data_IF_599936925237
#
_entry.id   IF_599936925237
#
_cell.length_a   1.000
_cell.length_b   1.000
_cell.length_c   1.000
_cell.angle_alpha   90.00
_cell.angle_beta   90.00
_cell.angle_gamma   90.00
#
_symmetry.space_group_name_H-M   'P 1'
#
loop_
_entity.id
_entity.type
_entity.pdbx_description
1 polymer ?
#
# COMPACT_ATOMS: atom_id res chain seq x y z
N UNK A 1 33.84 9.67 8.32
CA UNK A 1 33.47 8.76 9.00
C UNK A 1 33.29 7.64 8.15
N UNK A 2 33.40 6.49 8.64
CA UNK A 2 33.06 4.52 7.92
C UNK A 2 31.04 4.76 8.21
N UNK A 3 30.60 4.70 6.86
CA UNK A 3 29.15 4.61 7.16
C UNK A 3 29.46 3.15 7.66
N UNK A 4 28.96 2.98 8.84
CA UNK A 4 28.61 1.70 9.89
C UNK A 4 27.21 1.61 9.28
N UNK A 5 27.03 0.54 8.55
CA UNK A 5 25.54 0.27 8.21
C UNK A 5 24.85 -0.18 9.54
N UNK A 6 23.87 0.19 10.10
CA UNK A 6 22.83 -0.06 11.18
C UNK A 6 22.33 -1.69 11.06
N UNK A 7 22.45 -1.90 9.45
CA UNK A 7 21.21 -3.63 9.94
C UNK A 7 21.76 -4.28 9.15
N UNK A 8 21.82 -5.30 9.61
CA UNK A 8 22.45 -6.87 9.29
C UNK A 8 21.25 -7.77 9.00
N UNK A 9 22.39 -8.64 8.06
CA UNK A 9 21.49 -10.22 7.86
C UNK A 9 20.18 -10.91 8.47
N UNK A 10 18.88 -11.25 8.04
CA UNK A 10 18.10 -11.27 8.20
C UNK A 10 17.33 -10.67 9.51
N UNK A 11 17.73 -9.23 9.80
CA UNK A 11 16.67 -8.39 10.62
C UNK A 11 16.01 -8.01 9.96
N UNK A 12 14.73 -7.86 10.78
CA UNK A 12 13.37 -6.92 10.15
C UNK A 12 13.15 -5.78 10.63
N UNK A 13 12.40 -4.80 9.67
CA UNK A 13 12.63 -3.73 9.81
C UNK A 13 11.06 -2.69 9.23
N UNK A 14 10.20 -2.50 10.13
CA UNK A 14 8.38 -2.15 9.96
C UNK A 14 9.51 -0.42 9.57
N UNK A 15 8.56 0.24 8.47
CA UNK A 15 8.60 0.86 8.07
C UNK A 15 7.52 2.11 8.54
N UNK A 16 7.12 2.69 9.09
CA UNK A 16 6.21 3.77 9.22
C UNK A 16 6.59 4.92 8.59
N UNK A 17 5.71 5.10 6.97
CA UNK A 17 5.37 6.42 6.07
C UNK A 17 4.51 7.24 6.65
N UNK A 18 4.21 8.01 7.74
CA UNK A 18 3.66 9.02 7.91
C UNK A 18 3.64 10.31 7.02
N UNK A 19 2.85 10.31 6.25
CA UNK A 19 2.63 11.53 5.27
C UNK A 19 1.66 12.68 6.03
N UNK A 20 1.02 13.18 4.39
CA UNK A 20 -0.01 14.50 4.59
C UNK A 20 -1.18 13.81 4.62
N UNK A 21 -1.87 13.09 4.13
CA UNK A 21 -2.83 12.59 3.76
C UNK A 21 -2.86 10.78 4.40
N UNK A 22 -2.07 9.98 4.35
CA UNK A 22 -1.90 8.88 4.21
C UNK A 22 -0.51 8.30 5.69
N UNK A 23 -0.89 7.24 6.36
CA UNK A 23 0.08 6.54 7.00
C UNK A 23 0.06 5.51 5.86
N UNK A 24 1.65 4.78 5.66
CA UNK A 24 1.62 3.18 4.60
C UNK A 24 3.06 2.61 5.89
N UNK A 25 2.65 1.50 5.95
CA UNK A 25 3.23 0.64 6.93
C UNK A 25 3.83 -0.63 5.74
N UNK A 26 4.99 -0.89 5.95
CA UNK A 26 5.43 -1.97 5.66
C UNK A 26 6.35 -2.63 6.55
N UNK A 27 6.13 -4.25 6.46
CA UNK A 27 7.33 -5.07 7.11
C UNK A 27 8.22 -5.80 6.11
N UNK A 28 9.71 -5.37 6.18
CA UNK A 28 10.54 -6.12 5.23
C UNK A 28 11.66 -6.59 5.96
N UNK A 29 12.14 -7.78 5.82
CA UNK A 29 13.11 -8.79 5.52
C UNK A 29 14.47 -8.54 5.54
N UNK A 30 15.49 -7.92 5.94
CA UNK A 30 16.91 -8.33 5.43
C UNK A 30 17.42 -9.04 4.83
N UNK A 31 17.31 -9.57 3.31
CA UNK A 31 17.75 -10.47 2.43
C UNK A 31 19.11 -10.85 3.08
N UNK A 32 19.88 -10.11 2.25
CA UNK A 32 21.38 -9.62 2.21
C UNK A 32 22.02 -7.68 2.12
N UNK A 33 22.38 -7.68 2.81
CA UNK A 33 23.11 -6.49 2.82
C UNK A 33 24.79 -6.53 2.32
N UNK A 34 25.12 -6.41 1.71
CA UNK A 34 26.82 -5.86 1.16
C UNK A 34 26.80 -4.26 0.78
N UNK A 35 27.69 -3.90 0.58
CA UNK A 35 28.54 -2.73 0.85
C UNK A 35 27.86 -1.53 -0.03
N UNK A 36 27.63 -1.88 -1.55
CA UNK A 36 26.69 -0.86 -2.43
C UNK A 36 25.36 -1.84 -2.41
N UNK A 37 25.01 -2.76 -1.86
CA UNK A 37 23.47 -3.65 -2.36
C UNK A 37 23.03 -4.04 -1.22
N UNK A 38 21.63 -3.85 -1.10
CA UNK A 38 20.58 -4.31 -0.07
C UNK A 38 19.49 -5.04 -0.68
N UNK A 39 19.05 -6.48 -0.67
CA UNK A 39 18.27 -7.25 -0.73
C UNK A 39 17.39 -7.47 0.24
N UNK A 40 16.29 -6.80 -0.42
CA UNK A 40 14.68 -6.57 1.03
C UNK A 40 13.48 -7.69 0.89
N UNK A 41 13.22 -8.86 1.44
CA UNK A 41 11.99 -8.93 1.47
C UNK A 41 10.46 -8.67 1.70
N UNK A 42 9.60 -8.42 1.87
CA UNK A 42 8.46 -7.85 2.35
C UNK A 42 8.00 -9.20 2.70
N UNK A 43 7.33 -9.07 4.44
CA UNK A 43 7.07 -10.32 4.92
C UNK A 43 5.64 -10.32 4.88
N UNK A 44 5.04 -9.35 4.67
CA UNK A 44 3.48 -9.49 4.86
C UNK A 44 2.85 -8.33 3.80
N UNK A 45 0.92 -8.05 3.78
CA UNK A 45 0.74 -7.15 2.82
C UNK A 45 1.49 -5.77 3.04
N UNK A 46 1.28 -4.52 2.81
CA UNK A 46 1.36 -3.05 3.53
C UNK A 46 0.17 -2.67 4.20
N UNK A 47 0.15 -2.53 5.38
CA UNK A 47 -1.41 -1.49 5.75
C UNK A 47 -1.36 -0.01 5.58
N UNK A 48 -2.23 0.24 5.32
CA UNK A 48 -2.45 2.18 5.40
C UNK A 48 -3.96 2.11 5.47
N UNK A 49 -3.84 3.67 6.11
CA UNK A 49 -5.06 4.06 6.50
C UNK A 49 -4.92 5.64 6.05
N UNK A 50 -6.34 6.53 6.25
CA UNK A 50 -6.21 7.93 5.78
C UNK A 50 -5.45 8.78 7.59
N UNK A 51 -4.16 8.57 7.49
CA UNK A 51 -3.78 9.77 8.65
C UNK A 51 -2.66 10.53 8.47
N UNK A 52 -2.84 11.56 8.76
CA UNK A 52 -1.76 12.57 8.65
C UNK A 52 -1.74 13.63 8.80
N UNK A 53 -1.22 14.93 8.62
CA UNK A 53 -0.56 15.93 9.06
C UNK A 53 -1.73 17.02 8.38
N UNK A 54 -2.30 16.18 7.34
CA UNK A 54 -3.67 17.23 6.99
C UNK A 54 -4.40 17.01 8.16
N UNK A 55 -5.14 16.20 8.45
CA UNK A 55 -6.07 16.33 9.10
C UNK A 55 -5.50 16.98 10.93
N UNK A 56 -4.74 17.19 11.40
CA UNK A 56 -4.12 17.78 12.40
C UNK A 56 -4.72 19.37 11.75
N UNK A 57 -4.19 19.51 10.83
CA UNK A 57 -4.65 21.25 10.08
C UNK A 57 -6.26 21.64 10.32
N UNK A 58 -6.48 20.36 9.75
CA UNK A 58 -8.41 20.28 9.40
C UNK A 58 -8.80 20.10 10.98
N UNK A 59 -7.96 19.81 12.01
CA UNK A 59 -8.49 19.82 12.85
C UNK A 59 -8.81 21.25 14.27
N UNK A 60 -7.21 21.32 13.59
CA UNK A 60 -7.04 23.23 13.88
C UNK A 60 -8.03 24.19 13.68
N UNK A 61 -8.32 24.07 12.26
CA UNK A 61 -9.14 25.00 11.39
C UNK A 61 -10.68 24.92 12.12
N UNK A 62 -10.93 23.73 12.85
CA UNK A 62 -12.46 23.31 13.09
C UNK A 62 -12.25 24.10 14.67
N UNK A 63 -11.26 23.60 15.43
CA UNK A 63 -11.34 24.70 16.66
C UNK A 63 -11.24 26.02 16.36
N UNK A 64 -10.47 26.85 15.31
CA UNK A 64 -10.83 28.11 15.37
C UNK A 64 -11.95 28.66 14.73
N UNK A 65 -12.40 27.95 13.74
CA UNK A 65 -13.83 27.94 13.32
C UNK A 65 -14.96 27.98 14.71
N UNK A 66 -14.93 27.21 15.30
CA UNK A 66 -15.59 26.56 16.75
C UNK A 66 -15.89 28.02 17.53
N UNK A 67 -14.44 28.59 17.89
CA UNK A 67 -14.33 29.87 18.90
C UNK A 67 -14.66 31.14 18.28
N UNK A 68 -14.55 30.95 16.75
CA UNK A 68 -15.13 32.42 15.99
C UNK A 68 -16.41 32.33 16.22
N UNK A 69 -17.62 31.16 16.16
CA UNK A 69 -18.76 31.28 15.44
C UNK A 69 -19.85 32.52 16.38
N UNK A 70 -20.30 32.78 15.33
CA UNK A 70 -21.42 34.21 15.65
C UNK A 70 -20.52 35.37 15.95
N UNK A 71 -19.05 35.69 15.67
CA UNK A 71 -18.47 36.63 15.63
C UNK A 71 -17.92 36.90 13.69
N UNK A 72 -18.94 36.18 13.29
CA UNK A 72 -18.89 36.67 11.48
C UNK A 72 -18.94 37.93 11.33
N UNK A 73 -19.22 39.04 11.70
CA UNK A 73 -19.95 40.08 11.45
C UNK A 73 -18.71 41.13 11.83
N UNK A 74 -17.46 40.35 12.47
CA UNK A 74 -16.58 41.23 13.20
C UNK A 74 -15.32 41.12 12.09
N UNK A 75 -14.93 40.11 10.29
CA UNK A 75 -14.23 40.05 9.70
C UNK A 75 -14.73 40.29 9.00
N UNK A 76 -13.69 40.93 7.34
CA UNK A 76 -14.59 41.14 5.95
C UNK A 76 -14.51 39.64 5.33
N UNK A 77 -13.28 38.84 5.72
CA UNK A 77 -13.82 37.24 5.15
C UNK A 77 -14.78 36.05 5.86
N UNK A 78 -14.42 35.46 5.43
CA UNK A 78 -15.35 33.99 6.32
C UNK A 78 -14.76 33.23 7.29
N UNK A 79 -15.35 33.33 8.26
CA UNK A 79 -14.88 32.36 9.50
C UNK A 79 -13.76 30.94 8.57
N UNK A 80 -14.35 31.12 8.19
CA UNK A 80 -13.56 29.25 7.19
C UNK A 80 -12.36 29.91 6.32
N UNK A 81 -12.44 31.39 5.84
CA UNK A 81 -11.40 31.86 5.37
C UNK A 81 -9.62 32.25 6.38
N UNK A 82 -10.83 32.56 7.31
CA UNK A 82 -9.97 33.26 8.87
C UNK A 82 -9.31 32.02 9.24
N UNK A 83 -10.08 30.83 9.44
CA UNK A 83 -9.23 29.89 10.02
C UNK A 83 -8.31 28.94 9.28
N UNK A 84 -8.40 29.35 7.75
CA UNK A 84 -7.58 28.85 6.75
C UNK A 84 -6.50 29.82 6.55
N UNK A 85 -6.64 31.10 7.15
CA UNK A 85 -5.20 31.96 7.35
C UNK A 85 -4.24 31.48 8.25
N UNK A 86 -5.50 30.97 9.45
CA UNK A 86 -4.57 30.91 11.28
C UNK A 86 -3.68 29.54 10.59
N UNK A 87 -4.04 28.76 9.84
CA UNK A 87 -3.80 27.30 9.74
C UNK A 87 -2.25 27.52 9.00
N UNK A 88 -2.23 28.96 8.56
CA UNK A 88 -1.05 29.33 7.26
C UNK A 88 0.47 30.25 8.20
N UNK A 89 -0.39 30.29 9.62
CA UNK A 89 0.33 31.28 10.36
C UNK A 89 1.76 30.95 10.31
N UNK A 90 2.61 31.51 10.42
CA UNK A 90 4.19 30.82 10.78
C UNK A 90 4.40 30.55 12.86
N UNK A 91 4.05 31.24 13.13
CA UNK A 91 3.93 30.82 14.53
C UNK A 91 2.90 29.38 15.07
N UNK A 92 1.96 29.18 14.66
CA UNK A 92 1.57 28.29 13.94
C UNK A 92 2.03 26.81 13.98
N UNK A 93 2.81 27.17 12.39
CA UNK A 93 3.40 26.25 11.71
C UNK A 93 4.76 26.00 12.54
N UNK A 94 5.32 26.62 13.35
CA UNK A 94 6.37 26.55 14.35
C UNK A 94 5.90 25.87 15.62
N UNK A 95 4.84 26.26 16.01
CA UNK A 95 4.69 25.70 17.20
C UNK A 95 4.28 23.77 16.99
N UNK A 96 3.94 23.80 15.62
CA UNK A 96 3.06 22.36 15.49
C UNK A 96 4.57 21.71 15.35
N UNK A 97 5.34 22.18 15.02
CA UNK A 97 6.38 21.35 14.50
C UNK A 97 7.50 21.25 15.19
N UNK A 98 7.27 22.12 16.30
CA UNK A 98 8.46 21.98 17.44
C UNK A 98 7.46 21.17 18.72
N UNK A 99 6.37 20.98 18.20
CA UNK A 99 5.68 19.67 19.89
C UNK A 99 6.23 19.01 19.29
N UNK A 100 6.79 18.32 20.74
CA UNK A 100 7.30 16.78 21.29
C UNK A 100 9.37 17.30 21.25
N UNK A 101 9.83 18.51 20.93
CA UNK A 101 11.06 18.76 20.46
C UNK A 101 11.46 19.02 22.23
N UNK A 102 10.93 20.20 22.78
CA UNK A 102 11.46 20.96 24.01
C UNK A 102 10.37 19.90 25.19
N UNK A 103 10.88 20.01 26.67
CA UNK A 103 9.84 20.08 27.63
C UNK A 103 8.96 21.41 27.77
N UNK A 104 7.44 21.15 27.11
CA UNK A 104 6.59 22.04 27.95
C UNK A 104 5.96 22.33 28.75
N UNK A 105 5.05 23.28 29.29
CA UNK A 105 4.04 22.73 30.18
C UNK A 105 2.65 23.11 29.30
N UNK A 106 1.72 21.81 29.22
CA UNK A 106 1.17 21.55 28.50
C UNK A 106 -0.17 22.36 28.83
N UNK A 107 -0.19 23.29 30.02
CA UNK A 107 -1.29 24.41 30.12
C UNK A 107 -0.79 25.52 29.85
N UNK A 108 0.53 25.77 29.73
CA UNK A 108 0.79 27.25 28.78
C UNK A 108 0.63 27.49 27.64
N UNK A 109 0.29 28.65 27.63
CA UNK A 109 -0.87 29.39 26.07
C UNK A 109 0.74 29.72 24.92
N UNK A 110 0.69 29.73 23.99
CA UNK A 110 1.14 30.45 22.79
C UNK A 110 -0.27 30.98 22.01
N UNK A 111 0.36 32.04 21.08
CA UNK A 111 -0.75 33.05 20.59
C UNK A 111 -0.26 33.16 18.73
N UNK A 112 -1.47 32.98 18.06
CA UNK A 112 -1.35 32.86 16.73
C UNK A 112 -2.53 34.14 16.67
N UNK A 113 -1.84 35.17 15.60
CA UNK A 113 -2.55 36.09 15.01
C UNK A 113 -3.75 36.17 14.65
N UNK A 114 -4.82 36.70 14.90
CA UNK A 114 -6.28 36.77 14.02
C UNK A 114 -5.63 37.11 13.09
N UNK A 115 -6.32 36.92 11.49
CA UNK A 115 -6.14 37.59 10.44
C UNK A 115 -7.13 39.11 9.92
N UNK A 116 -6.51 40.23 9.96
CA UNK A 116 -7.10 41.41 9.50
C UNK A 116 -7.07 42.10 10.84
N UNK A 117 -7.07 43.27 10.28
CA UNK A 117 -6.53 44.29 12.00
C UNK A 117 -7.34 44.72 13.00
N UNK A 118 -8.41 43.49 13.24
CA UNK A 118 -8.75 43.77 14.81
C UNK A 118 -8.27 43.88 15.80
N UNK A 119 -7.23 44.19 15.68
CA UNK A 119 -6.18 45.16 16.67
C UNK A 119 -7.01 45.88 18.28
N UNK A 120 -6.74 44.78 19.43
CA UNK A 120 -7.39 44.87 20.35
C UNK A 120 -8.80 44.49 20.81
N UNK A 121 -9.29 43.75 19.68
CA UNK A 121 -10.30 42.78 19.93
C UNK A 121 -10.17 41.90 21.43
N UNK A 122 -10.58 41.52 22.34
CA UNK A 122 -11.04 41.01 23.26
C UNK A 122 -11.90 40.44 23.78
N UNK A 123 -11.30 38.84 23.91
CA UNK A 123 -12.66 37.96 24.23
C UNK A 123 -12.13 36.64 25.55
N UNK A 124 -12.76 36.92 26.34
CA UNK A 124 -12.04 35.70 27.48
C UNK A 124 -12.29 34.15 27.62
N UNK A 125 -13.28 34.31 26.88
CA UNK A 125 -14.42 33.59 26.82
C UNK A 125 -14.08 32.31 25.44
N UNK A 126 -13.49 33.15 24.87
CA UNK A 126 -13.28 32.45 23.17
C UNK A 126 -11.86 32.54 23.45
N UNK A 127 -10.93 33.09 24.73
CA UNK A 127 -9.39 32.43 24.41
C UNK A 127 -8.99 33.71 23.21
N UNK A 128 -9.60 34.92 22.75
CA UNK A 128 -9.16 35.91 22.27
C UNK A 128 -8.42 37.22 23.36
N UNK A 129 -7.44 37.62 23.39
CA UNK A 129 -6.82 38.73 23.81
C UNK A 129 -6.09 39.58 22.80
N UNK A 130 -6.36 40.86 22.43
CA UNK A 130 -5.43 41.66 21.79
C UNK A 130 -5.13 41.53 20.38
N UNK A 131 -6.21 40.84 19.35
CA UNK A 131 -6.73 40.56 18.07
C UNK A 131 -5.48 39.52 18.27
N UNK A 132 -5.35 38.29 19.03
CA UNK A 132 -4.80 37.37 19.19
C UNK A 132 -5.16 35.72 19.66
N UNK A 133 -5.73 34.75 19.35
CA UNK A 133 -6.05 33.74 19.79
C UNK A 133 -4.92 32.82 20.38
N UNK A 134 -5.24 32.97 21.89
CA UNK A 134 -4.44 31.67 22.98
C UNK A 134 -5.03 30.40 22.65
N UNK A 135 -3.63 29.38 22.56
CA UNK A 135 -4.02 28.44 22.59
C UNK A 135 -3.30 27.70 23.79
N UNK A 136 -3.46 26.23 23.92
CA UNK A 136 -2.65 25.81 25.02
C UNK A 136 -2.21 24.46 24.05
N UNK A 137 -0.42 24.01 24.36
CA UNK A 137 -0.15 22.78 24.11
C UNK A 137 -0.65 21.49 24.08
N UNK A 138 -1.56 21.56 25.02
CA UNK A 138 -2.19 20.43 25.48
C UNK A 138 -3.81 20.46 24.65
N UNK A 139 -3.93 21.37 23.50
CA UNK A 139 -5.18 21.28 22.60
C UNK A 139 -4.25 21.31 21.47
N UNK A 140 -2.74 21.36 21.17
CA UNK A 140 -1.97 21.41 19.87
C UNK A 140 -1.85 19.84 20.01
N UNK A 141 -1.36 18.92 21.24
CA UNK A 141 -1.51 17.55 21.35
C UNK A 141 -2.91 17.03 20.90
N UNK A 142 -3.73 17.31 21.47
CA UNK A 142 -5.22 16.96 21.09
C UNK A 142 -6.07 16.84 19.33
N UNK A 143 -5.13 17.56 18.96
CA UNK A 143 -5.14 17.94 17.80
C UNK A 143 -4.06 16.62 16.85
N UNK A 144 -3.21 16.33 17.50
CA UNK A 144 -2.34 15.06 17.36
C UNK A 144 -3.13 14.02 17.44
N UNK A 145 -3.90 13.51 19.01
CA UNK A 145 -4.32 12.27 19.29
C UNK A 145 -4.76 11.83 18.22
N UNK A 146 -5.84 12.06 17.45
CA UNK A 146 -6.46 10.90 16.50
C UNK A 146 -5.49 10.06 15.19
N UNK A 147 -4.29 10.97 15.02
CA UNK A 147 -3.47 11.00 14.25
C UNK A 147 -2.77 9.37 14.56
N UNK A 148 -1.81 9.95 15.76
CA UNK A 148 -1.36 9.12 16.41
C UNK A 148 -1.91 7.49 17.06
N UNK A 149 -3.05 7.77 17.64
CA UNK A 149 -3.96 7.04 18.09
C UNK A 149 -3.84 5.57 16.87
N UNK A 150 -4.88 6.11 15.59
CA UNK A 150 -4.86 5.38 14.23
C UNK A 150 -3.21 4.74 13.69
N UNK A 151 -2.07 5.77 13.80
CA UNK A 151 -0.88 5.21 13.63
C UNK A 151 -0.53 4.02 14.56
N UNK A 152 -0.55 4.21 15.49
CA UNK A 152 -0.43 2.86 16.75
C UNK A 152 -0.91 1.82 16.18
N UNK A 153 -2.86 1.80 15.80
CA UNK A 153 -3.52 0.73 15.80
C UNK A 153 -3.24 0.37 14.57
N UNK A 154 -2.63 0.50 13.32
CA UNK A 154 -2.35 0.09 12.66
C UNK A 154 -0.81 -0.99 12.42
N UNK A 155 -0.07 -0.25 13.20
CA UNK A 155 1.37 -0.80 14.23
C UNK A 155 0.56 -2.17 14.44
N UNK A 156 -0.30 -2.22 15.73
CA UNK A 156 -0.70 -3.27 16.66
C UNK A 156 -1.08 -4.31 15.50
N UNK A 157 -2.05 -3.64 14.89
CA UNK A 157 -2.40 -4.42 13.57
C UNK A 157 -1.38 -5.69 12.89
N UNK A 158 -0.49 -4.53 12.37
CA UNK A 158 0.68 -5.51 11.54
C UNK A 158 1.43 -6.34 12.62
N UNK A 159 1.63 -5.93 13.52
CA UNK A 159 2.76 -6.70 14.55
C UNK A 159 1.68 -8.22 15.02
N UNK A 160 0.50 -7.99 15.42
CA UNK A 160 -0.62 -9.23 15.33
C UNK A 160 -0.57 -9.92 14.91
N UNK A 161 -0.56 -9.72 13.49
CA UNK A 161 -0.61 -10.10 12.23
C UNK A 161 0.78 -11.33 11.85
N UNK A 162 1.53 -10.26 12.32
CA UNK A 162 3.12 -10.70 12.01
C UNK A 162 3.40 -12.26 12.87
N UNK A 163 2.94 -11.63 14.03
CA UNK A 163 3.33 -13.15 15.42
C UNK A 163 2.49 -13.98 14.92
N UNK A 164 1.12 -14.50 14.83
CA UNK A 164 0.22 -15.41 14.13
C UNK A 164 1.17 -16.35 12.98
N UNK A 165 1.67 -15.77 12.79
CA UNK A 165 2.49 -16.72 11.13
C UNK A 165 3.82 -17.67 12.12
N UNK A 166 3.99 -18.79 11.27
CA UNK A 166 5.21 -19.66 11.88
C UNK A 166 6.82 -19.67 11.92
N UNK A 167 6.79 -18.47 10.78
CA UNK A 167 8.20 -18.25 11.15
C UNK A 167 8.28 -16.85 11.38
N UNK A 168 7.27 -16.69 12.43
CA UNK A 168 7.50 -15.34 12.83
C UNK A 168 8.91 -14.66 13.86
N UNK A 169 9.45 -14.28 13.80
CA UNK A 169 10.70 -13.36 14.13
C UNK A 169 10.61 -11.82 14.50
N UNK A 170 11.39 -11.71 15.63
CA UNK A 170 11.82 -10.25 16.38
C UNK A 170 11.75 -9.02 15.20
N UNK A 171 11.26 -7.71 15.35
CA UNK A 171 11.26 -6.74 14.23
C UNK A 171 12.25 -6.63 15.22
N UNK A 172 13.57 -5.81 14.58
CA UNK A 172 14.26 -5.85 14.67
C UNK A 172 14.41 -3.82 15.20
N UNK A 173 13.90 -3.25 13.99
CA UNK A 173 14.01 -1.72 13.37
C UNK A 173 12.43 -1.38 13.44
N UNK A 174 11.96 -0.40 13.95
CA UNK A 174 10.88 0.86 12.91
C UNK A 174 11.43 1.60 12.73
N UNK A 175 11.08 2.13 11.57
CA UNK A 175 11.61 3.61 11.18
C UNK A 175 10.52 4.19 10.69
N UNK A 176 10.38 5.42 11.34
CA UNK A 176 9.43 6.49 11.03
C UNK A 176 9.76 7.51 9.63
N UNK A 177 9.02 7.50 8.89
CA UNK A 177 9.20 8.61 7.74
C UNK A 177 8.40 9.07 7.24
N UNK A 178 8.48 10.16 6.49
CA UNK A 178 7.04 11.22 5.61
C UNK A 178 7.24 12.65 6.55
N UNK A 179 6.11 13.24 5.60
CA UNK A 179 6.35 14.49 6.55
C UNK A 179 5.39 14.49 7.62
N UNK A 180 4.85 13.87 8.26
CA UNK A 180 3.98 13.83 9.55
C UNK A 180 5.31 13.27 10.69
N UNK A 181 6.19 12.13 9.47
CA UNK A 181 7.31 11.45 10.41
C UNK A 181 8.14 12.31 10.68
N UNK A 182 8.51 13.41 10.45
CA UNK A 182 9.56 14.38 11.48
C UNK A 182 8.93 14.84 12.47
N UNK A 183 7.85 14.60 12.74
CA UNK A 183 7.15 15.35 14.37
C UNK A 183 7.94 13.97 15.62
N UNK A 184 8.68 15.17 16.01
CA UNK A 184 9.06 14.95 17.58
C UNK A 184 8.28 14.35 18.25
N UNK A 185 6.75 14.42 18.71
CA UNK A 185 5.61 14.18 19.27
C UNK A 185 5.32 12.69 19.31
N UNK A 186 5.43 13.01 17.27
CA UNK A 186 4.71 11.27 16.92
C UNK A 186 5.66 10.34 17.16
N UNK A 187 7.12 10.73 16.83
CA UNK A 187 8.39 9.92 17.21
C UNK A 187 8.38 9.36 18.46
N UNK A 188 8.05 10.01 19.57
CA UNK A 188 8.20 9.89 20.84
C UNK A 188 6.69 8.94 21.37
N UNK A 189 5.78 9.23 20.87
CA UNK A 189 4.40 8.39 21.36
C UNK A 189 4.87 6.64 20.64
N UNK A 190 5.57 6.73 19.29
CA UNK A 190 5.65 5.29 18.66
C UNK A 190 6.67 4.88 19.26
N UNK A 191 8.23 5.83 20.11
CA UNK A 191 9.18 5.20 20.42
C UNK A 191 8.54 4.68 22.10
N UNK A 192 7.34 5.09 22.65
CA UNK A 192 7.28 4.41 23.99
C UNK A 192 5.73 3.58 23.73
N UNK A 193 5.19 3.71 23.07
CA UNK A 193 4.44 2.65 22.61
C UNK A 193 5.11 1.40 22.11
N UNK A 194 5.96 1.15 21.40
CA UNK A 194 7.30 0.28 21.19
C UNK A 194 7.61 -0.05 22.65
N UNK A 195 8.49 0.75 23.20
CA UNK A 195 9.00 0.43 24.30
C UNK A 195 8.38 -0.53 25.41
N UNK A 196 7.09 0.02 25.71
CA UNK A 196 5.89 -0.67 26.66
C UNK A 196 4.94 -1.62 25.98
N UNK A 197 5.31 -1.98 25.03
CA UNK A 197 4.24 -3.27 24.14
C UNK A 197 4.58 -4.31 24.70
N UNK A 198 3.72 -5.80 25.16
CA UNK A 198 4.34 -6.45 25.08
C UNK A 198 4.07 -7.69 24.60
N UNK A 199 3.99 -7.75 23.28
CA UNK A 199 4.41 -7.98 22.18
C UNK A 199 5.72 -8.77 22.19
N UNK A 200 5.95 -9.78 21.70
CA UNK A 200 7.40 -10.51 21.82
C UNK A 200 8.19 -10.20 20.37
N UNK A 201 6.89 -9.91 19.22
CA UNK A 201 7.70 -9.34 18.17
C UNK A 201 8.20 -8.26 18.43
N UNK A 202 7.99 -7.42 19.40
CA UNK A 202 8.13 -5.43 19.26
C UNK A 202 9.51 -5.84 20.52
N UNK A 203 10.18 -6.78 20.82
CA UNK A 203 10.76 -7.25 22.37
C UNK A 203 12.32 -6.89 21.63
N UNK A 204 12.93 -5.42 22.82
CA UNK A 204 14.17 -5.12 22.15
C UNK A 204 13.91 -4.24 20.48
N UNK A 205 13.38 -4.10 19.81
CA UNK A 205 13.01 -3.17 18.86
C UNK A 205 13.85 -1.71 19.12
N UNK A 206 14.18 -1.36 18.36
CA UNK A 206 15.12 0.00 18.14
C UNK A 206 14.24 0.81 17.03
N UNK A 207 13.55 1.98 17.61
CA UNK A 207 12.37 3.18 17.10
C UNK A 207 13.58 4.08 16.70
N UNK A 208 13.62 3.96 14.94
CA UNK A 208 14.34 5.22 14.18
C UNK A 208 13.68 6.20 13.41
N UNK A 209 13.94 7.57 13.46
CA UNK A 209 13.22 8.87 12.97
C UNK A 209 14.24 8.68 11.76
N UNK A 210 14.03 9.09 10.31
CA UNK A 210 14.35 8.71 9.07
C UNK A 210 15.66 10.29 9.17
N UNK A 211 16.37 10.43 8.75
CA UNK A 211 16.98 12.01 8.86
C UNK A 211 16.83 12.97 7.85
N UNK A 212 16.07 12.28 6.56
CA UNK A 212 15.39 13.15 5.60
C UNK A 212 14.08 12.91 5.49
N UNK A 213 12.97 12.47 6.17
CA UNK A 213 11.94 11.96 5.75
C UNK A 213 11.11 12.42 4.85
N UNK A 214 11.40 13.53 3.99
CA UNK A 214 10.74 14.33 3.00
C UNK A 214 11.59 13.21 1.80
N UNK A 215 12.50 13.04 1.50
CA UNK A 215 13.66 12.60 0.76
C UNK A 215 13.56 11.12 0.42
N UNK A 216 13.11 10.07 1.52
CA UNK A 216 13.23 8.86 1.54
C UNK A 216 12.72 8.23 0.70
N UNK A 217 11.93 8.45 0.07
CA UNK A 217 10.80 7.86 -1.48
C UNK A 217 11.89 8.12 -2.56
N UNK A 218 12.00 9.37 -2.77
CA UNK A 218 12.80 9.50 -4.14
C UNK A 218 14.28 8.93 -3.88
N UNK A 219 15.06 8.99 -2.41
CA UNK A 219 16.26 8.31 -2.95
C UNK A 219 15.82 6.48 -2.63
N UNK A 220 15.20 6.26 -1.86
CA UNK A 220 15.04 5.02 -2.03
C UNK A 220 14.75 4.23 -3.89
N UNK A 221 14.12 5.09 -4.45
CA UNK A 221 13.82 4.38 -5.93
C UNK A 221 15.15 5.44 -6.33
N UNK A 222 15.95 6.07 -6.03
CA UNK A 222 17.17 6.26 -6.85
C UNK A 222 18.06 5.16 -6.47
N UNK A 223 18.37 4.75 -5.34
CA UNK A 223 18.78 3.73 -5.11
C UNK A 223 18.48 2.50 -5.45
N UNK A 224 17.43 2.23 -5.42
CA UNK A 224 16.77 0.87 -6.40
C UNK A 224 17.11 0.88 -7.79
N UNK A 225 17.34 1.90 -8.38
CA UNK A 225 17.33 1.73 -9.70
C UNK A 225 19.01 1.58 -10.18
N UNK A 226 19.65 2.33 -9.31
CA UNK A 226 21.39 2.43 -9.38
C UNK A 226 21.86 1.14 -8.97
N UNK A 227 20.99 0.30 -8.03
CA UNK A 227 21.49 -0.99 -7.80
C UNK A 227 21.11 -2.11 -9.08
N UNK A 228 19.87 -1.56 -9.45
CA UNK A 228 19.61 -2.39 -10.68
C UNK A 228 20.54 -2.23 -11.71
N UNK A 229 21.31 -0.89 -12.58
CA UNK A 229 22.20 -0.80 -13.18
C UNK A 229 23.36 -1.10 -13.00
N UNK A 230 23.91 -1.45 -11.49
CA UNK A 230 25.68 -1.37 -11.25
C UNK A 230 25.52 -3.06 -11.01
N UNK A 231 24.57 -4.01 -10.42
CA UNK A 231 24.23 -5.16 -9.98
C UNK A 231 23.67 -6.14 -10.79
N UNK A 232 22.58 -5.83 -12.11
CA UNK A 232 21.74 -6.19 -12.41
C UNK A 232 20.54 -7.24 -11.34
N UNK A 233 20.40 -6.68 -10.41
CA UNK A 233 19.89 -6.53 -9.45
C UNK A 233 18.24 -5.88 -9.02
N UNK A 234 17.46 -6.18 -8.61
CA UNK A 234 16.15 -5.98 -7.94
C UNK A 234 16.77 -5.42 -6.57
N UNK A 235 16.19 -4.41 -5.62
CA UNK A 235 16.35 -4.26 -4.24
C UNK A 235 15.20 -5.31 -3.40
N UNK A 236 14.08 -5.06 -4.03
CA UNK A 236 13.13 -6.11 -3.63
C UNK A 236 13.17 -7.60 -4.10
N UNK A 237 13.79 -8.48 -3.36
CA UNK A 237 13.71 -10.15 -4.10
C UNK A 237 12.58 -11.13 -3.59
N UNK A 238 11.66 -10.75 -3.48
CA UNK A 238 10.45 -10.92 -2.55
C UNK A 238 9.44 -10.42 -2.25
N UNK A 239 8.46 -10.19 -2.70
CA UNK A 239 7.34 -9.51 -2.72
C UNK A 239 5.61 -10.01 -2.32
N UNK A 240 5.21 -9.19 -2.01
CA UNK A 240 3.86 -9.63 -1.21
C UNK A 240 2.80 -9.44 -1.88
N UNK A 241 1.62 -9.86 -2.93
CA UNK A 241 0.84 -9.72 -3.63
C UNK A 241 -0.16 -8.76 -2.54
N UNK A 242 -0.91 -7.94 -3.12
CA UNK A 242 -1.72 -7.29 -2.77
C UNK A 242 -3.13 -7.26 -2.53
N UNK A 243 -3.15 -7.47 -4.12
CA UNK A 243 -4.22 -8.95 -4.81
C UNK A 243 -4.71 -10.02 -4.87
N UNK A 244 -5.52 -10.50 -4.45
CA UNK A 244 -5.91 -12.01 -5.49
C UNK A 244 -6.31 -11.66 -6.77
N UNK A 245 -5.71 -12.71 -7.49
CA UNK A 245 -5.90 -12.53 -9.09
C UNK A 245 -6.73 -13.82 -9.82
N UNK A 246 -7.34 -13.86 -10.49
CA UNK A 246 -7.68 -14.98 -11.66
C UNK A 246 -7.63 -14.95 -13.07
N UNK A 247 -7.39 -15.56 -13.53
CA UNK A 247 -7.58 -15.77 -15.05
C UNK A 247 -8.64 -16.32 -15.59
N UNK A 248 -9.98 -15.86 -15.65
CA UNK A 248 -11.31 -16.46 -15.78
C UNK A 248 -11.73 -16.51 -17.54
N UNK A 249 -12.15 -18.04 -17.33
CA UNK A 249 -12.43 -18.59 -18.74
C UNK A 249 -14.27 -17.65 -18.71
N UNK A 250 -14.11 -16.85 -19.60
CA UNK A 250 -15.09 -15.94 -20.47
C UNK A 250 -15.83 -17.17 -21.02
N UNK A 251 -17.46 -17.17 -21.27
CA UNK A 251 -17.96 -18.06 -21.56
C UNK A 251 -18.07 -19.68 -22.01
N UNK A 252 -17.93 -20.70 -21.11
CA UNK A 252 -18.09 -21.74 -21.35
C UNK A 252 -18.84 -22.34 -20.11
N UNK A 253 -20.49 -22.73 -21.08
CA UNK A 253 -21.50 -23.51 -19.92
C UNK A 253 -21.23 -24.65 -20.62
N UNK A 254 -20.79 -25.41 -19.27
CA UNK A 254 -21.01 -26.87 -19.37
C UNK A 254 -21.09 -27.61 -18.11
N UNK A 255 -22.32 -27.87 -17.89
CA UNK A 255 -22.23 -29.26 -16.80
C UNK A 255 -21.57 -30.32 -16.85
N UNK A 256 -20.15 -30.38 -16.21
CA UNK A 256 -19.48 -31.55 -17.18
C UNK A 256 -18.34 -31.27 -18.51
N UNK A 257 -17.38 -30.92 -18.06
CA UNK A 257 -16.05 -30.86 -19.56
C UNK A 257 -15.98 -32.21 -20.36
N UNK A 258 -15.83 -31.99 -21.37
CA UNK A 258 -15.96 -33.50 -21.76
C UNK A 258 -14.90 -34.67 -21.52
N UNK A 259 -14.19 -34.54 -20.82
CA UNK A 259 -13.14 -35.68 -19.67
C UNK A 259 -14.14 -36.03 -18.62
N UNK A 260 -15.36 -35.31 -18.24
CA UNK A 260 -15.86 -35.57 -17.02
C UNK A 260 -16.02 -34.77 -15.89
N UNK A 261 -15.07 -34.09 -15.86
CA UNK A 261 -14.63 -33.13 -14.51
C UNK A 261 -15.72 -31.73 -14.62
N UNK A 262 -16.53 -31.98 -13.25
CA UNK A 262 -17.94 -31.07 -12.93
C UNK A 262 -17.19 -29.34 -12.63
N UNK A 263 -17.63 -28.75 -13.29
CA UNK A 263 -17.51 -27.42 -12.95
C UNK A 263 -18.38 -26.40 -12.61
N UNK A 264 -18.03 -25.71 -11.56
CA UNK A 264 -19.33 -24.71 -11.08
C UNK A 264 -18.80 -23.94 -11.40
N UNK A 265 -20.71 -23.33 -12.51
CA UNK A 265 -20.15 -21.96 -13.07
C UNK A 265 -20.27 -20.65 -12.04
N UNK A 266 -19.35 -19.62 -12.59
CA UNK A 266 -18.69 -18.70 -12.24
C UNK A 266 -18.07 -18.96 -10.82
N UNK A 267 -17.49 -20.23 -10.51
CA UNK A 267 -16.51 -20.22 -9.43
C UNK A 267 -15.37 -20.00 -9.54
N UNK A 268 -14.82 -19.25 -8.81
CA UNK A 268 -13.46 -18.49 -8.58
C UNK A 268 -12.36 -19.54 -8.72
N UNK A 269 -11.19 -19.28 -9.39
CA UNK A 269 -9.56 -20.34 -9.60
C UNK A 269 -9.19 -19.24 -9.22
N UNK A 270 -8.66 -18.42 -7.95
CA UNK A 270 -7.42 -17.69 -8.07
C UNK A 270 -6.33 -18.01 -8.08
N UNK A 271 -5.43 -17.92 -8.95
CA UNK A 271 -3.70 -18.16 -8.54
C UNK A 271 -2.92 -17.54 -8.22
N UNK A 272 -3.57 -16.57 -7.87
CA UNK A 272 -2.68 -15.51 -6.86
C UNK A 272 -3.22 -15.46 -5.55
N UNK A 273 -3.32 -15.75 -4.68
CA UNK A 273 -3.97 -14.83 -3.42
C UNK A 273 -2.73 -13.41 -2.61
N UNK A 274 -3.91 -12.29 -2.08
CA UNK A 274 -3.67 -11.76 -1.33
C UNK A 274 -2.79 -12.46 -0.41
N UNK A 275 -1.14 -12.11 -0.03
CA UNK A 275 -0.30 -12.15 0.81
C UNK A 275 0.32 -13.30 0.56
N UNK A 276 0.30 -13.74 -0.78
CA UNK A 276 1.41 -14.89 -1.10
C UNK A 276 2.14 -14.27 -2.00
N UNK A 277 3.31 -14.72 -1.09
CA UNK A 277 4.99 -14.02 -1.79
C UNK A 277 5.35 -14.47 -3.17
N UNK A 278 5.86 -13.92 -3.82
CA UNK A 278 5.94 -13.96 -4.93
C UNK A 278 7.18 -13.41 -5.10
N UNK A 279 8.55 -14.50 -5.97
CA UNK A 279 9.72 -14.19 -6.04
C UNK A 279 10.12 -13.13 -6.81
N UNK A 280 11.38 -12.17 -6.75
CA UNK A 280 11.13 -11.23 -8.16
C UNK A 280 11.96 -12.40 -8.79
N UNK A 281 11.81 -11.67 -10.19
CA UNK A 281 11.96 -12.04 -11.48
C UNK A 281 10.89 -13.60 -12.19
N UNK A 282 10.39 -14.25 -11.63
CA UNK A 282 9.48 -15.55 -11.42
C UNK A 282 7.94 -15.06 -11.73
N UNK A 283 7.56 -15.15 -12.69
CA UNK A 283 6.13 -14.74 -12.65
C UNK A 283 5.18 -16.15 -12.41
N UNK A 284 4.07 -15.96 -11.69
CA UNK A 284 2.76 -17.00 -11.29
C UNK A 284 2.37 -17.25 -12.20
N UNK A 285 2.07 -18.65 -12.88
CA UNK A 285 1.62 -19.02 -14.19
C UNK A 285 0.69 -19.74 -13.85
N UNK A 286 -0.72 -19.74 -14.24
CA UNK A 286 -2.05 -20.20 -14.68
C UNK A 286 -1.94 -20.98 -15.56
N UNK A 287 -2.37 -22.38 -15.56
CA UNK A 287 -2.74 -22.74 -16.89
C UNK A 287 -4.35 -22.85 -17.10
N UNK A 288 -4.08 -22.27 -18.47
CA UNK A 288 -5.51 -22.10 -19.69
C UNK A 288 -5.60 -22.52 -20.32
N UNK A 289 -6.85 -22.76 -21.54
CA UNK A 289 -7.06 -23.60 -22.27
C UNK A 289 -8.07 -22.86 -22.69
N UNK A 290 -8.09 -22.54 -24.66
CA UNK A 290 -9.06 -21.89 -24.92
C UNK A 290 -9.40 -22.51 -26.16
N UNK A 291 -11.04 -22.99 -26.14
CA UNK A 291 -11.31 -23.90 -27.83
C UNK A 291 -11.66 -23.47 -28.75
N UNK A 292 -11.11 -23.65 -29.99
CA UNK A 292 -11.86 -23.00 -31.14
C UNK A 292 -12.56 -23.63 -31.81
N UNK A 293 -13.36 -23.48 -32.63
CA UNK A 293 -14.36 -24.27 -33.25
C UNK A 293 -13.74 -24.80 -34.41
N UNK A 294 -14.15 -26.07 -35.06
CA UNK A 294 -13.57 -26.78 -36.81
C UNK A 294 -13.54 -25.70 -37.67
N UNK A 295 -14.44 -24.56 -37.59
CA UNK A 295 -14.45 -23.77 -39.03
C UNK A 295 -13.21 -22.70 -38.53
N UNK A 296 -12.94 -22.74 -37.39
CA UNK A 296 -12.06 -21.06 -37.24
C UNK A 296 -10.64 -21.74 -38.17
N UNK A 297 -10.16 -20.67 -38.78
CA UNK A 297 -8.55 -21.05 -39.42
C UNK A 297 -7.64 -20.70 -38.48
N UNK A 298 -6.30 -21.82 -39.05
CA UNK A 298 -5.60 -21.48 -37.78
C UNK A 298 -5.08 -19.84 -37.58
N UNK A 299 -4.95 -19.13 -38.32
CA UNK A 299 -4.99 -17.61 -38.49
C UNK A 299 -5.78 -16.58 -37.92
N UNK A 300 -7.16 -17.16 -37.22
CA UNK A 300 -7.80 -16.05 -36.68
C UNK A 300 -8.10 -16.78 -35.25
N UNK A 301 -7.20 -17.95 -34.72
CA UNK A 301 -7.30 -18.11 -33.32
C UNK A 301 -6.59 -17.17 -32.56
N UNK A 302 -7.83 -16.15 -32.22
CA UNK A 302 -7.51 -15.11 -31.26
C UNK A 302 -8.25 -15.49 -29.70
N UNK A 303 -7.38 -15.65 -28.46
CA UNK A 303 -7.88 -15.83 -27.17
C UNK A 303 -8.59 -15.15 -26.85
N UNK A 304 -9.22 -14.95 -26.08
CA UNK A 304 -9.43 -13.28 -24.75
C UNK A 304 -9.73 -14.15 -23.42
N UNK A 305 -8.65 -13.45 -22.43
CA UNK A 305 -8.63 -13.70 -21.09
C UNK A 305 -9.26 -13.16 -19.88
N UNK A 306 -10.12 -12.83 -19.48
CA UNK A 306 -10.42 -11.85 -18.52
C UNK A 306 -10.05 -12.06 -17.11
N UNK A 307 -9.15 -10.90 -16.86
CA UNK A 307 -8.54 -11.03 -15.64
C UNK A 307 -9.27 -10.43 -13.95
N UNK A 308 -9.64 -10.80 -13.27
CA UNK A 308 -10.51 -10.77 -12.05
C UNK A 308 -9.70 -10.82 -10.89
N UNK A 309 -10.17 -9.85 -9.81
CA UNK A 309 -9.15 -9.14 -8.91
C UNK A 309 -10.13 -8.99 -7.67
N UNK A 310 -9.66 -9.73 -6.37
CA UNK A 310 -10.35 -9.25 -5.44
C UNK A 310 -9.03 -8.47 -4.10
N UNK A 311 -9.37 -7.39 -3.26
CA UNK A 311 -8.12 -7.22 -2.39
C UNK A 311 -9.04 -7.39 -0.96
N UNK A 312 -10.53 -8.02 -0.80
CA UNK A 312 -11.06 -8.31 0.45
C UNK A 312 -10.78 -9.76 1.25
N UNK A 313 -10.76 -10.13 2.24
CA UNK A 313 -10.94 -11.14 3.00
C UNK A 313 -12.09 -11.00 3.83
N UNK A 314 -12.71 -12.58 4.07
CA UNK A 314 -12.29 -13.79 2.57
C UNK A 314 -12.57 -13.78 1.34
N UNK A 315 -11.52 -14.26 0.51
CA UNK A 315 -11.63 -14.17 -0.63
C UNK A 315 -13.09 -14.62 -1.42
N UNK A 316 -14.04 -14.46 -2.05
CA UNK A 316 -14.87 -14.71 -2.64
C UNK A 316 -14.87 -15.98 -3.10
N UNK A 317 -15.62 -17.28 -3.44
CA UNK A 317 -15.83 -17.72 -4.39
C UNK A 317 -16.59 -18.17 -5.60
N UNK A 318 -17.36 -17.05 -5.64
CA UNK A 318 -18.49 -16.66 -7.15
C UNK A 318 -17.82 -15.07 -7.48
N UNK A 319 -17.86 -15.59 -9.00
CA UNK A 319 -17.93 -13.98 -9.72
C UNK A 319 -19.10 -13.03 -9.43
N UNK A 320 -19.89 -13.29 -9.09
CA UNK A 320 -21.15 -12.50 -9.15
C UNK A 320 -20.96 -12.02 -7.63
N UNK A 321 -19.41 -11.87 -6.80
CA UNK A 321 -19.43 -11.05 -5.87
C UNK A 321 -19.40 -9.59 -5.96
N UNK A 322 -19.63 -8.90 -4.96
CA UNK A 322 -19.76 -7.19 -5.31
C UNK A 322 -18.19 -6.95 -5.46
N UNK A 323 -17.48 -8.09 -4.67
CA UNK A 323 -16.23 -7.59 -4.53
C UNK A 323 -15.25 -7.96 -5.28
N UNK A 324 -15.60 -8.94 -6.40
CA UNK A 324 -14.31 -9.25 -7.49
C UNK A 324 -15.00 -8.24 -8.49
N UNK A 325 -13.85 -7.88 -9.02
CA UNK A 325 -13.73 -6.58 -10.14
C UNK A 325 -13.24 -7.49 -11.39
N UNK A 326 -13.47 -6.51 -12.34
CA UNK A 326 -13.30 -6.76 -13.86
C UNK A 326 -12.00 -6.11 -14.37
N UNK A 327 -11.17 -6.19 -14.06
CA UNK A 327 -9.92 -5.19 -14.32
C UNK A 327 -9.47 -5.49 -15.60
N UNK A 328 -9.29 -6.20 -16.69
CA UNK A 328 -8.39 -6.07 -18.05
C UNK A 328 -8.78 -7.93 -18.67
N UNK A 329 -8.78 -7.59 -20.03
CA UNK A 329 -9.12 -8.35 -21.02
C UNK A 329 -7.05 -8.49 -21.56
N UNK A 330 -6.82 -9.86 -21.34
CA UNK A 330 -5.55 -9.96 -22.39
C UNK A 330 -6.33 -10.78 -23.70
N UNK A 331 -5.68 -10.00 -24.85
CA UNK A 331 -6.00 -11.01 -25.95
C UNK A 331 -4.57 -11.71 -26.43
N UNK A 332 -5.05 -13.15 -27.01
CA UNK A 332 -3.85 -13.73 -26.51
C UNK A 332 -4.19 -14.43 -28.25
N UNK A 333 -2.52 -13.77 -29.18
CA UNK A 333 -2.50 -14.68 -30.55
C UNK A 333 -2.29 -16.07 -30.00
N UNK A 334 -3.14 -17.15 -30.83
CA UNK A 334 -2.73 -18.45 -31.17
C UNK A 334 -2.77 -19.11 -32.47
N UNK A 335 -2.65 -18.05 -32.73
CA UNK A 335 -2.10 -18.45 -34.56
C UNK A 335 -0.98 -19.46 -34.68
N UNK A 336 0.09 -19.50 -33.92
CA UNK A 336 1.07 -20.05 -34.07
C UNK A 336 1.88 -20.71 -33.01
N UNK A 337 0.44 -21.23 -32.25
CA UNK A 337 0.25 -22.07 -30.88
C UNK A 337 1.31 -23.43 -31.16
N UNK A 338 2.18 -24.21 -30.88
CA UNK A 338 3.32 -24.84 -30.71
C UNK A 338 2.27 -26.67 -31.02
N UNK A 339 2.76 -27.41 -31.70
CA UNK A 339 1.80 -28.74 -32.07
C UNK A 339 1.97 -29.51 -30.66
N UNK A 340 2.58 -29.01 -29.81
CA UNK A 340 2.29 -29.58 -28.59
C UNK A 340 1.33 -29.05 -27.45
N UNK A 341 1.00 -28.00 -27.85
CA UNK A 341 0.16 -27.64 -26.79
C UNK A 341 -1.58 -27.65 -27.79
N UNK A 342 -1.33 -28.08 -28.65
CA UNK A 342 -2.70 -28.26 -29.52
C UNK A 342 -3.36 -29.60 -29.33
N UNK A 343 -4.72 -29.55 -28.66
CA UNK A 343 -5.13 -30.94 -28.54
C UNK A 343 -6.39 -31.03 -29.32
N UNK A 344 -6.91 -31.94 -30.48
CA UNK A 344 -7.71 -32.18 -31.36
C UNK A 344 -8.63 -32.97 -30.41
N UNK A 345 -10.11 -32.40 -30.25
CA UNK A 345 -11.06 -32.27 -29.69
C UNK A 345 -11.78 -33.44 -30.40
N UNK A 346 -12.30 -35.16 -30.43
CA UNK A 346 -13.09 -35.95 -31.20
C UNK A 346 -13.97 -36.04 -30.47
N UNK A 347 -15.09 -36.29 -31.20
CA UNK A 347 -16.37 -36.77 -30.75
C UNK A 347 -16.48 -37.59 -29.86
N UNK A 348 -17.62 -37.68 -29.00
CA UNK A 348 -18.54 -38.49 -28.16
C UNK A 348 -19.62 -39.10 -29.28
N UNK A 349 -19.10 -40.57 -29.36
CA UNK A 349 -19.80 -41.26 -30.40
C UNK A 349 -19.56 -41.57 -32.35
N UNK A 350 -20.80 -42.45 -32.14
CA UNK A 350 -20.22 -43.17 -33.75
C UNK A 350 -20.44 -42.13 -34.95
N UNK A 351 -21.00 -40.92 -34.37
CA UNK A 351 -22.13 -40.04 -35.42
C UNK A 351 -21.19 -38.37 -35.17
N UNK A 352 -19.76 -38.08 -34.04
CA UNK A 352 -20.26 -36.74 -34.03
C UNK A 352 -19.08 -36.11 -34.97
N UNK A 353 -19.09 -34.70 -34.94
CA UNK A 353 -18.39 -33.77 -35.74
C UNK A 353 -17.75 -33.67 -35.43
N UNK A 354 -16.30 -33.00 -36.31
CA UNK A 354 -15.29 -32.84 -35.70
C UNK A 354 -15.50 -31.46 -34.75
N UNK A 355 -15.06 -31.60 -33.16
CA UNK A 355 -14.95 -31.00 -32.51
C UNK A 355 -14.36 -29.67 -32.08
N UNK A 356 -13.37 -29.77 -33.57
CA UNK A 356 -12.04 -28.17 -33.18
C UNK A 356 -11.09 -28.79 -32.41
N UNK A 357 -10.17 -27.52 -32.10
CA UNK A 357 -9.16 -27.62 -31.67
C UNK A 357 -9.43 -27.11 -30.12
N UNK A 358 -8.37 -27.37 -29.35
CA UNK A 358 -8.25 -27.02 -27.55
C UNK A 358 -6.72 -26.95 -27.64
N UNK A 359 -6.42 -25.31 -27.13
CA UNK A 359 -4.95 -24.63 -27.06
C UNK A 359 -4.43 -24.66 -26.01
N UNK A 360 -3.70 -25.07 -25.38
CA UNK A 360 -3.42 -24.73 -23.36
C UNK A 360 -2.30 -23.82 -23.60
N UNK A 361 -2.19 -23.09 -22.50
CA UNK A 361 -1.17 -22.34 -22.57
C UNK A 361 -0.93 -21.74 -21.13
N UNK A 362 -0.11 -21.19 -20.46
CA UNK A 362 -0.47 -20.26 -19.14
C UNK A 362 -0.18 -19.07 -19.46
N UNK A 363 -1.43 -17.89 -18.66
CA UNK A 363 -1.11 -16.87 -18.17
C UNK A 363 -0.16 -16.50 -17.33
N UNK A 364 0.89 -15.68 -17.68
CA UNK A 364 1.83 -15.47 -16.38
C UNK A 364 1.66 -14.54 -16.13
N UNK A 365 1.62 -14.28 -14.55
CA UNK A 365 1.28 -12.73 -13.66
C UNK A 365 2.45 -12.50 -12.90
N UNK A 366 3.13 -11.02 -13.05
CA UNK A 366 4.56 -10.17 -12.69
C UNK A 366 3.52 -9.33 -11.57
N UNK A 367 4.33 -9.65 -10.26
CA UNK A 367 3.79 -8.74 -9.13
C UNK A 367 4.95 -7.32 -9.36
N UNK A 368 4.97 -6.21 -10.08
CA UNK A 368 5.86 -5.11 -9.99
C UNK A 368 5.74 -4.09 -8.23
N UNK A 369 5.77 -2.83 -8.17
CA UNK A 369 5.92 -2.00 -7.18
C UNK A 369 4.41 -1.59 -7.00
N UNK A 370 3.87 -1.14 -8.24
CA UNK A 370 2.85 -0.56 -8.08
C UNK A 370 1.53 -1.10 -9.05
N UNK A 371 2.28 -2.02 -9.90
CA UNK A 371 1.50 -2.73 -11.33
C UNK A 371 1.71 -4.45 -11.45
N UNK A 372 0.69 -4.81 -11.93
CA UNK A 372 0.93 -6.30 -12.30
C UNK A 372 0.40 -6.25 -14.09
N UNK A 373 1.93 -6.81 -14.08
CA UNK A 373 1.88 -7.23 -15.22
C UNK A 373 1.57 -8.56 -16.16
N UNK A 374 0.64 -8.93 -16.71
CA UNK A 374 0.10 -9.93 -17.56
C UNK A 374 0.59 -10.73 -18.95
N UNK A 375 0.81 -11.67 -19.02
CA UNK A 375 1.75 -12.29 -20.36
C UNK A 375 1.01 -13.50 -20.62
N UNK A 376 0.58 -13.88 -22.11
CA UNK A 376 0.18 -14.80 -22.19
C UNK A 376 1.11 -15.36 -23.68
N UNK A 377 1.26 -16.45 -24.44
CA UNK A 377 1.54 -16.92 -25.89
C UNK A 377 1.39 -15.91 -26.41
N UNK A 378 2.46 -16.02 -27.87
CA UNK A 378 3.48 -16.65 -28.11
C UNK A 378 4.26 -15.82 -27.27
N UNK A 379 5.45 -16.55 -26.57
CA UNK A 379 6.33 -16.77 -26.43
C UNK A 379 7.47 -16.72 -27.69
N UNK A 380 7.53 -15.85 -28.74
CA UNK A 380 8.20 -15.97 -30.00
C UNK A 380 9.83 -16.33 -30.04
N UNK A 381 9.98 -17.48 -30.11
CA UNK A 381 11.27 -17.93 -30.91
C UNK A 381 12.37 -17.73 -30.06
N UNK A 382 13.38 -18.53 -29.25
CA UNK A 382 14.59 -18.98 -29.70
C UNK A 382 14.89 -18.67 -31.19
N UNK A 383 15.60 -18.13 -31.85
CA UNK A 383 16.52 -18.40 -33.17
C UNK A 383 17.79 -17.95 -31.96
N UNK A 384 18.47 -19.06 -31.90
CA UNK A 384 19.51 -19.23 -32.04
C UNK A 384 20.28 -19.18 -32.96
N UNK A 385 20.92 -18.07 -33.47
CA UNK A 385 22.09 -17.92 -34.65
C UNK A 385 23.24 -17.93 -34.01
#
# INVERSE_FOLDING_TARGET
>A
MANERFIKDGESILVVDAGGGTVDLCLLKVVNAEKNRVNLGELQPTRGDNYGATFIDRAFEDLVKTRLLGLDHMFITSISDVAWLMKSDPDYLQNKHELGANTYNKNSKFRIGLPERIQRFTNESRLIADGQMLFTWRELEQLFDPQVKGILSLLDEMVMKHEKRTDSKRIDHVVLSGGLGRSKYVFKQLEEYVSSSRSAALKGTKVHQSSDPQLCVCLGIVESAMQTIENDTNMFQRRISKVSLEASKNDLVTEKDPEGHRWIRGYMDWFILRGDGIQDNKAAKHPYSIDFGPDVSTLNRIGRVLIKSCTSEPIPSFDKDERVRNNTVLTVDLSHASIGSIEERKPKGLFGKNLGVRIRFYVEARIGMADVSFRAPPFERERLS
#
